data_IF_559033221687
#
_entry.id   IF_559033221687
#
_cell.length_a   1.000
_cell.length_b   1.000
_cell.length_c   1.000
_cell.angle_alpha   90.00
_cell.angle_beta   90.00
_cell.angle_gamma   90.00
#
_symmetry.space_group_name_H-M   'P 1'
#
loop_
_entity.id
_entity.type
_entity.pdbx_description
1 polymer ?
#
# COMPACT_ATOMS: atom_id res chain seq x y z
N UNK A 1 -2.78 -11.41 -13.90
CA UNK A 1 -2.64 -11.28 -11.96
C UNK A 1 -3.62 -10.84 -12.32
N UNK A 2 -4.01 -9.30 -12.31
CA UNK A 2 -5.45 -8.56 -11.37
C UNK A 2 -6.29 -8.95 -11.53
N UNK A 3 -6.94 -9.39 -13.55
CA UNK A 3 -8.06 -9.82 -13.50
C UNK A 3 -8.33 -11.03 -13.23
N UNK A 4 -7.18 -12.06 -12.82
CA UNK A 4 -7.60 -13.67 -12.73
C UNK A 4 -8.46 -13.54 -10.99
N UNK A 5 -8.13 -12.18 -10.09
CA UNK A 5 -8.53 -11.86 -8.63
C UNK A 5 -8.10 -13.18 -8.26
N UNK A 6 -6.44 -13.51 -8.12
CA UNK A 6 -6.05 -14.66 -7.02
C UNK A 6 -5.36 -13.86 -6.37
N UNK A 7 -5.28 -12.95 -5.50
CA UNK A 7 -4.20 -12.56 -4.78
C UNK A 7 -4.65 -13.36 -3.46
N UNK A 8 -3.51 -13.54 -2.66
CA UNK A 8 -3.81 -13.95 -1.59
C UNK A 8 -4.15 -12.56 -0.41
N UNK A 9 -4.54 -12.74 0.57
CA UNK A 9 -4.22 -11.52 1.99
C UNK A 9 -3.24 -12.05 2.45
N UNK A 10 -3.13 -10.42 3.01
CA UNK A 10 -1.86 -10.33 3.69
C UNK A 10 -2.20 -10.92 4.91
N UNK A 11 -1.15 -11.91 5.70
CA UNK A 11 -1.99 -12.48 7.19
C UNK A 11 -2.05 -11.76 8.11
N UNK A 12 -3.27 -12.02 8.69
CA UNK A 12 -3.89 -11.13 9.60
C UNK A 12 -5.02 -10.46 9.23
N UNK A 13 -4.98 -10.14 7.91
CA UNK A 13 -5.15 -9.00 7.57
C UNK A 13 -6.81 -9.56 7.33
N UNK A 14 -7.36 -10.95 6.65
CA UNK A 14 -8.60 -11.04 6.88
C UNK A 14 -9.28 -11.06 8.55
N UNK A 15 -8.36 -11.87 9.30
CA UNK A 15 -8.93 -11.41 10.99
C UNK A 15 -9.26 -9.95 11.46
N UNK A 16 -8.25 -9.24 11.20
CA UNK A 16 -8.44 -7.86 11.50
C UNK A 16 -9.53 -6.94 10.98
N UNK A 17 -9.81 -7.07 9.38
CA UNK A 17 -10.80 -6.08 9.07
C UNK A 17 -12.29 -6.63 9.48
N UNK A 18 -12.07 -8.12 9.48
CA UNK A 18 -13.55 -8.85 9.71
C UNK A 18 -13.59 -8.48 11.65
N UNK A 19 -12.88 -8.63 12.27
CA UNK A 19 -12.87 -7.70 13.43
C UNK A 19 -13.69 -6.09 13.94
N UNK A 20 -12.66 -5.36 13.07
CA UNK A 20 -13.23 -4.20 12.93
C UNK A 20 -14.49 -3.69 12.09
N UNK A 21 -14.77 -4.56 11.21
CA UNK A 21 -16.57 -4.55 10.93
C UNK A 21 -17.45 -4.77 11.56
N UNK A 22 -16.91 -5.93 12.47
CA UNK A 22 -17.30 -6.77 13.60
C UNK A 22 -18.34 -5.53 14.63
N UNK A 23 -17.07 -4.68 14.97
CA UNK A 23 -16.78 -3.77 15.94
C UNK A 23 -17.73 -2.36 15.15
N UNK A 24 -18.50 -2.26 14.27
CA UNK A 24 -19.52 -1.31 13.34
C UNK A 24 -18.49 -0.69 12.77
N UNK A 25 -17.39 -0.49 12.63
CA UNK A 25 -16.29 -0.52 11.70
C UNK A 25 -16.61 -0.33 10.20
N UNK A 26 -16.72 0.79 9.14
CA UNK A 26 -16.45 0.56 7.95
C UNK A 26 -15.01 0.77 6.75
N UNK A 27 -14.99 -0.67 6.08
CA UNK A 27 -13.77 -0.41 5.53
C UNK A 27 -14.27 -0.45 4.00
N UNK A 28 -12.66 0.62 3.98
CA UNK A 28 -12.40 0.85 2.25
C UNK A 28 -11.27 0.79 2.27
N UNK A 29 -11.48 0.40 0.83
CA UNK A 29 -9.95 -0.21 -0.22
C UNK A 29 -9.42 1.00 -1.18
N UNK A 30 -8.73 1.75 -0.94
CA UNK A 30 -8.07 2.98 -1.89
C UNK A 30 -6.73 2.20 -2.51
N UNK A 31 -7.10 2.16 -3.90
CA UNK A 31 -6.05 1.74 -4.95
C UNK A 31 -5.88 2.28 -5.69
N UNK A 32 -4.45 1.95 -6.31
CA UNK A 32 -3.61 2.67 -7.76
C UNK A 32 -3.88 1.35 -8.78
N UNK A 33 -4.69 0.67 -8.91
CA UNK A 33 -5.22 -0.14 -9.73
C UNK A 33 -6.16 0.79 -10.44
N UNK A 34 -6.07 1.05 -11.87
CA UNK A 34 -6.37 1.42 -12.59
C UNK A 34 -7.62 1.35 -13.37
N UNK A 35 -8.90 1.93 -13.62
CA UNK A 35 -9.72 1.82 -14.41
C UNK A 35 -9.01 2.01 -15.99
N UNK A 36 -9.43 1.00 -16.38
CA UNK A 36 -9.28 0.76 -17.59
C UNK A 36 -10.15 0.28 -18.94
N UNK A 37 -11.08 1.20 -19.35
CA UNK A 37 -12.11 0.66 -20.01
C UNK A 37 -12.12 -0.16 -20.93
N UNK A 38 -12.77 -1.63 -21.46
CA UNK A 38 -12.34 -2.67 -22.24
C UNK A 38 -13.97 -2.94 -22.74
N UNK A 39 -14.12 -2.76 -23.89
CA UNK A 39 -15.46 -2.49 -24.42
C UNK A 39 -16.26 -1.73 -23.91
N UNK A 40 -17.62 -2.01 -23.34
CA UNK A 40 -18.89 -1.37 -22.90
C UNK A 40 -18.57 -1.71 -21.51
N UNK A 41 -17.15 -2.01 -20.62
CA UNK A 41 -16.98 -1.99 -19.37
C UNK A 41 -16.37 -1.12 -19.63
N UNK A 42 -16.85 -0.02 -18.83
CA UNK A 42 -15.88 1.01 -18.33
C UNK A 42 -15.38 0.69 -16.94
N UNK A 43 -15.15 0.03 -16.21
CA UNK A 43 -13.54 -0.40 -15.49
C UNK A 43 -13.52 -1.95 -14.77
N UNK A 44 -13.26 -2.77 -15.82
CA UNK A 44 -13.59 -4.02 -15.28
C UNK A 44 -12.37 -4.79 -14.17
N UNK A 45 -11.72 -3.37 -14.34
CA UNK A 45 -10.35 -4.06 -12.99
C UNK A 45 -10.97 -3.85 -11.74
N UNK A 46 -12.22 -2.89 -11.96
CA UNK A 46 -12.88 -3.04 -10.39
C UNK A 46 -13.83 -3.80 -9.82
N UNK A 47 -14.38 -4.42 -10.85
CA UNK A 47 -15.27 -5.98 -10.88
C UNK A 47 -13.99 -7.58 -10.39
N UNK A 48 -13.31 -6.82 -11.34
CA UNK A 48 -11.81 -8.22 -10.90
C UNK A 48 -11.61 -7.95 -9.62
N UNK A 49 -11.29 -6.55 -8.91
CA UNK A 49 -10.79 -6.42 -6.79
C UNK A 49 -11.76 -7.20 -6.66
N UNK A 50 -12.97 -6.43 -6.36
CA UNK A 50 -14.76 -7.42 -5.66
C UNK A 50 -14.69 -8.48 -6.09
N UNK A 51 -14.38 -9.29 -6.99
CA UNK A 51 -14.28 -10.63 -6.68
C UNK A 51 -13.07 -10.96 -5.89
N UNK A 52 -11.86 -11.00 -5.72
CA UNK A 52 -10.96 -11.09 -4.73
C UNK A 52 -11.33 -10.96 -3.48
N UNK A 53 -11.41 -9.76 -3.31
CA UNK A 53 -12.47 -9.25 -1.56
C UNK A 53 -13.08 -10.15 -1.40
N UNK A 54 -14.05 -10.86 -2.19
CA UNK A 54 -15.33 -11.44 -1.78
C UNK A 54 -14.43 -13.29 -1.80
N UNK A 55 -13.85 -13.34 -2.41
CA UNK A 55 -12.88 -14.86 -2.85
C UNK A 55 -12.33 -14.57 -1.08
N UNK A 56 -11.81 -13.72 -0.96
CA UNK A 56 -11.50 -13.79 0.89
C UNK A 56 -11.75 -13.09 1.81
N UNK A 57 -13.41 -13.21 1.57
CA UNK A 57 -14.20 -13.06 2.35
C UNK A 57 -14.09 -11.39 3.39
N UNK A 58 -13.70 -10.59 2.68
CA UNK A 58 -13.58 -9.18 3.42
C UNK A 58 -14.48 -8.41 3.08
N UNK A 59 -14.75 -7.55 4.25
CA UNK A 59 -15.99 -6.47 4.37
C UNK A 59 -15.53 -5.56 3.30
N UNK A 60 -16.81 -5.64 2.82
CA UNK A 60 -17.32 -4.43 2.28
C UNK A 60 -17.30 -4.70 1.02
N UNK A 61 -16.86 -6.04 0.21
CA UNK A 61 -16.66 -6.86 -1.32
C UNK A 61 -17.64 -6.56 -2.12
N UNK A 62 -18.66 -6.10 -1.26
CA UNK A 62 -20.00 -5.84 -2.47
C UNK A 62 -20.38 -4.29 -2.38
N UNK A 63 -19.61 -3.85 -1.77
CA UNK A 63 -19.67 -2.33 -2.27
C UNK A 63 -19.01 -1.02 -2.58
N UNK A 64 -19.51 -1.25 -4.08
CA UNK A 64 -19.06 -0.66 -4.89
C UNK A 64 -18.27 0.88 -4.26
N UNK A 65 -19.15 1.92 -3.46
CA UNK A 65 -18.42 3.09 -2.73
C UNK A 65 -17.18 2.46 -1.75
N UNK A 66 -16.97 1.25 -1.37
CA UNK A 66 -16.19 1.13 -0.49
C UNK A 66 -14.78 1.08 -0.99
N UNK A 67 -14.64 0.83 -2.56
CA UNK A 67 -13.61 0.49 -3.29
C UNK A 67 -13.30 1.37 -4.67
N UNK A 68 -12.00 2.18 -4.35
CA UNK A 68 -11.74 3.58 -4.52
C UNK A 68 -10.41 2.82 -5.64
N UNK A 69 -11.02 2.93 -7.17
CA UNK A 69 -9.68 2.71 -7.81
C UNK A 69 -9.05 4.07 -8.55
N UNK A 70 -7.72 4.30 -9.10
CA UNK A 70 -7.86 5.24 -9.81
C UNK A 70 -8.29 5.38 -11.41
N UNK A 71 -8.34 6.75 -11.70
CA UNK A 71 -9.65 6.93 -13.36
C UNK A 71 -10.78 6.35 -12.94
N UNK A 72 -11.31 6.07 -11.69
CA UNK A 72 -12.77 5.36 -11.69
C UNK A 72 -13.37 7.01 -11.61
N UNK A 73 -13.14 7.95 -11.64
CA UNK A 73 -13.70 9.49 -11.61
C UNK A 73 -12.83 10.05 -11.98
N UNK A 74 -12.82 11.15 -12.75
CA UNK A 74 -12.26 12.09 -13.26
C UNK A 74 -11.20 12.81 -12.48
N UNK A 75 -11.36 13.22 -11.09
CA UNK A 75 -10.91 13.88 -10.46
C UNK A 75 -9.81 12.54 -9.34
N UNK A 76 -10.02 11.40 -10.08
CA UNK A 76 -9.14 10.43 -9.36
C UNK A 76 -8.11 10.04 -10.52
N UNK A 77 -7.31 10.72 -11.23
CA UNK A 77 -6.71 10.81 -12.42
C UNK A 77 -5.33 10.64 -11.71
N UNK A 78 -4.79 11.20 -10.64
CA UNK A 78 -3.42 10.60 -10.13
C UNK A 78 -3.32 9.62 -9.88
N UNK A 79 -1.68 9.38 -9.31
CA UNK A 79 -1.35 7.93 -8.50
C UNK A 79 -1.57 8.75 -6.45
N UNK A 80 -1.78 10.03 -6.56
CA UNK A 80 -2.11 9.99 -5.45
C UNK A 80 -3.24 9.62 -4.79
N UNK A 81 -3.43 9.19 -3.78
CA UNK A 81 -4.18 8.84 -2.43
C UNK A 81 -4.83 9.59 -2.04
N UNK A 82 -4.33 10.93 -1.89
CA UNK A 82 -5.28 11.50 -0.82
C UNK A 82 -6.56 12.13 -1.58
N UNK A 83 -6.73 12.71 -2.60
CA UNK A 83 -8.35 12.72 -3.22
C UNK A 83 -9.54 11.83 -3.05
N UNK A 84 -8.65 10.45 -2.89
CA UNK A 84 -9.93 9.29 -2.88
C UNK A 84 -10.16 8.92 -1.29
N UNK A 85 -9.12 9.29 -0.50
CA UNK A 85 -8.59 9.09 1.09
C UNK A 85 -10.00 10.16 1.23
N UNK A 86 -10.25 11.31 0.76
CA UNK A 86 -10.51 12.49 1.04
C UNK A 86 -12.42 11.76 0.85
N UNK A 87 -12.73 11.26 0.24
CA UNK A 87 -14.12 10.34 -0.11
C UNK A 87 -14.73 10.00 0.89
N UNK A 88 -14.49 9.07 1.71
CA UNK A 88 -14.51 8.61 3.32
C UNK A 88 -14.51 9.52 4.05
N UNK A 89 -13.27 10.36 4.20
CA UNK A 89 -13.13 11.81 5.67
C UNK A 89 -14.61 12.31 5.20
N UNK A 90 -15.29 12.99 4.08
CA UNK A 90 -16.22 13.74 4.12
C UNK A 90 -17.67 12.93 5.20
N UNK A 91 -17.11 11.76 5.55
CA UNK A 91 -18.53 11.17 6.31
C UNK A 91 -18.16 10.53 7.24
N UNK A 92 -16.71 9.90 7.65
CA UNK A 92 -16.35 9.41 8.33
C UNK A 92 -15.23 9.83 9.40
N UNK A 93 -15.61 10.10 10.73
CA UNK A 93 -14.17 10.41 11.47
C UNK A 93 -13.49 9.29 12.09
N UNK A 94 -12.11 9.28 12.11
CA UNK A 94 -11.16 8.93 13.40
C UNK A 94 -10.76 7.74 12.54
N UNK A 95 -10.36 7.88 11.01
CA UNK A 95 -9.97 7.17 10.16
C UNK A 95 -8.85 6.79 10.05
N UNK A 96 -8.61 4.80 10.86
CA UNK A 96 -7.47 4.42 10.89
C UNK A 96 -6.71 4.28 9.27
N UNK A 97 -5.56 4.23 9.03
CA UNK A 97 -5.26 4.13 7.73
C UNK A 97 -4.11 2.73 7.79
N UNK A 98 -3.71 2.23 6.70
CA UNK A 98 -3.27 0.95 6.70
C UNK A 98 -2.75 1.15 5.35
N UNK A 99 -1.17 0.99 4.96
CA UNK A 99 -0.68 0.51 3.86
C UNK A 99 0.47 0.55 3.77
N UNK A 100 1.29 0.34 2.59
CA UNK A 100 2.39 -0.39 2.64
C UNK A 100 3.53 0.91 2.14
N UNK A 101 2.96 2.14 2.03
CA UNK A 101 3.97 2.97 1.14
C UNK A 101 3.58 4.40 1.66
N UNK A 102 4.40 4.85 2.49
CA UNK A 102 4.26 6.42 2.72
C UNK A 102 3.38 7.37 1.86
N UNK A 103 2.87 7.13 0.60
CA UNK A 103 2.08 7.77 -0.05
C UNK A 103 0.68 7.24 -0.09
N UNK A 104 0.16 6.27 0.62
CA UNK A 104 -1.18 5.57 1.05
C UNK A 104 -1.29 6.39 2.99
N UNK A 105 -0.78 7.22 3.33
CA UNK A 105 -1.18 8.23 4.27
C UNK A 105 -0.88 9.67 3.96
N UNK A 106 -0.05 10.32 3.24
CA UNK A 106 0.05 11.19 2.59
C UNK A 106 1.60 11.65 1.84
N UNK A 107 1.24 12.60 0.92
CA UNK A 107 2.65 12.68 -0.19
C UNK A 107 3.49 13.37 0.76
N UNK A 108 4.93 12.86 0.42
CA UNK A 108 6.38 12.87 0.63
C UNK A 108 6.64 14.19 1.46
N UNK A 109 6.63 15.45 0.24
CA UNK A 109 6.88 16.79 0.84
C UNK A 109 5.95 17.45 1.78
N UNK A 110 4.33 16.97 1.72
CA UNK A 110 3.61 17.50 3.16
C UNK A 110 3.72 16.39 4.10
N UNK A 111 4.11 15.71 4.20
CA UNK A 111 4.57 14.64 5.78
C UNK A 111 6.53 15.41 6.04
N UNK A 112 7.27 15.64 4.84
CA UNK A 112 8.23 16.15 5.18
C UNK A 112 8.02 17.60 5.94
N UNK A 113 6.93 18.51 5.19
CA UNK A 113 6.93 19.89 6.36
C UNK A 113 5.86 19.99 7.38
N UNK A 114 5.68 18.60 7.71
CA UNK A 114 4.57 17.83 8.99
C UNK A 114 5.14 16.89 9.60
N UNK A 115 6.40 17.11 9.60
CA UNK A 115 7.19 15.46 10.01
C UNK A 115 6.29 15.58 11.40
N UNK A 116 6.55 16.83 12.63
CA UNK A 116 6.77 16.66 13.78
C UNK A 116 4.77 16.44 14.07
N UNK A 117 4.10 16.80 13.62
CA UNK A 117 2.59 16.77 13.75
C UNK A 117 2.16 15.17 13.30
N UNK A 118 2.93 14.43 12.12
CA UNK A 118 1.88 13.33 11.24
C UNK A 118 3.07 12.36 12.08
N UNK A 119 4.02 12.61 12.17
CA UNK A 119 5.15 11.09 12.72
C UNK A 119 4.70 10.22 14.22
N UNK A 120 3.92 10.76 14.98
CA UNK A 120 3.19 10.02 15.61
C UNK A 120 2.07 9.31 15.30
N UNK A 121 1.26 10.20 14.35
CA UNK A 121 0.06 8.53 14.00
C UNK A 121 0.84 7.94 13.54
N UNK A 122 1.92 7.41 13.12
CA UNK A 122 2.55 5.81 13.15
C UNK A 122 2.58 5.05 14.14
N UNK A 123 1.91 4.07 14.34
CA UNK A 123 1.49 3.15 15.25
C UNK A 123 0.29 3.47 16.36
N UNK A 124 -0.30 4.48 15.84
CA UNK A 124 -1.62 4.56 16.33
C UNK A 124 -2.70 5.16 15.44
N UNK A 125 -2.87 5.39 14.42
CA UNK A 125 -4.04 5.91 13.13
C UNK A 125 -3.09 5.04 12.24
N UNK A 126 -1.67 5.49 12.34
CA UNK A 126 -1.42 5.13 10.89
C UNK A 126 -0.37 3.72 10.94
N UNK A 127 -0.89 2.55 10.02
CA UNK A 127 -0.36 1.23 10.38
C UNK A 127 0.74 0.85 9.04
N UNK A 128 2.12 1.53 8.66
CA UNK A 128 2.48 0.57 8.32
C UNK A 128 3.07 -0.53 8.01
N UNK A 129 2.69 -1.29 6.72
CA UNK A 129 2.79 -2.82 6.77
C UNK A 129 4.06 -3.27 5.44
N UNK A 130 4.95 -4.27 6.02
CA UNK A 130 6.08 -4.26 5.92
C UNK A 130 5.90 -4.64 4.08
N UNK A 131 7.02 -4.11 3.02
CA UNK A 131 6.59 -4.66 1.60
C UNK A 131 8.11 -4.62 1.43
N UNK A 132 8.65 -5.51 1.27
CA UNK A 132 10.42 -5.94 0.79
C UNK A 132 10.15 -5.81 -0.69
N UNK A 133 8.87 -5.50 -1.53
CA UNK A 133 9.38 -5.58 -3.18
C UNK A 133 9.26 -4.90 -3.92
N UNK A 134 8.69 -3.77 -3.49
CA UNK A 134 8.38 -2.38 -4.02
C UNK A 134 7.60 -1.32 -2.90
N UNK A 135 8.18 -0.02 -3.67
CA UNK A 135 7.90 0.97 -2.93
C UNK A 135 8.32 2.41 -3.10
N UNK A 136 8.16 3.64 -2.83
CA UNK A 136 8.13 4.64 -2.22
C UNK A 136 9.74 4.52 -1.86
N UNK A 137 9.86 3.60 -0.94
CA UNK A 137 11.39 3.58 0.44
C UNK A 137 12.20 3.27 -0.60
N UNK A 138 12.08 2.27 -1.67
CA UNK A 138 13.07 1.81 -2.78
C UNK A 138 13.98 3.08 -3.56
N UNK A 139 13.21 3.96 -3.86
CA UNK A 139 13.59 5.07 -4.41
C UNK A 139 14.56 6.07 -3.47
N UNK A 140 14.09 6.33 -1.62
CA UNK A 140 14.58 6.66 -0.90
C UNK A 140 15.85 5.83 -0.37
N UNK A 141 15.68 4.62 -0.32
CA UNK A 141 17.68 4.10 -0.21
C UNK A 141 18.23 4.13 -1.67
N UNK A 142 17.93 3.99 -2.63
CA UNK A 142 18.59 4.07 -3.80
C UNK A 142 18.97 4.98 -4.43
N UNK A 143 18.51 5.79 -4.15
CA UNK A 143 18.18 7.16 -4.95
C UNK A 143 17.18 6.91 -6.83
N UNK A 144 17.68 8.12 -7.77
CA UNK A 144 18.07 8.16 -8.54
C UNK A 144 19.11 7.77 -9.31
N UNK A 145 19.17 8.01 -10.77
CA UNK A 145 20.49 8.04 -11.68
C UNK A 145 20.31 9.22 -12.25
N UNK A 146 21.63 9.77 -12.12
CA UNK A 146 21.84 11.38 -13.35
C UNK A 146 21.30 10.89 -14.59
N UNK A 147 20.73 12.55 -14.95
CA UNK A 147 20.24 12.30 -16.48
C UNK A 147 21.50 12.06 -17.37
N UNK A 148 21.06 10.85 -18.01
CA UNK A 148 22.51 10.71 -19.02
C UNK A 148 23.04 9.56 -18.94
N UNK A 149 22.78 8.98 -17.56
CA UNK A 149 23.40 7.66 -17.64
C UNK A 149 22.58 6.11 -17.96
N UNK A 150 23.10 5.24 -18.82
CA UNK A 150 22.50 4.04 -19.12
C UNK A 150 21.55 3.94 -18.48
N UNK A 151 20.38 3.07 -18.98
CA UNK A 151 19.53 1.61 -18.04
C UNK A 151 20.48 0.85 -17.53
N UNK A 152 21.14 0.42 -17.74
CA UNK A 152 21.94 -1.09 -17.32
C UNK A 152 22.45 -0.43 -16.56
N UNK A 153 23.64 0.71 -16.37
CA UNK A 153 24.70 1.42 -15.32
C UNK A 153 23.93 2.09 -14.48
N UNK A 154 23.12 2.27 -14.66
CA UNK A 154 21.99 2.74 -13.60
C UNK A 154 21.08 1.57 -12.64
N UNK A 155 20.69 0.36 -13.53
CA UNK A 155 20.96 -0.72 -12.69
C UNK A 155 21.38 -1.36 -11.49
N UNK A 156 22.67 -1.10 -11.92
CA UNK A 156 23.89 -1.95 -11.07
C UNK A 156 24.00 -0.62 -10.55
N UNK A 157 24.25 0.18 -10.69
CA UNK A 157 24.11 1.55 -8.98
C UNK A 157 23.54 1.40 -8.14
N UNK A 158 21.59 1.24 -8.61
CA UNK A 158 20.99 1.34 -7.72
C UNK A 158 21.19 0.10 -7.00
N UNK A 159 21.31 -1.11 -7.52
CA UNK A 159 21.53 -2.22 -6.51
C UNK A 159 22.82 -2.40 -6.13
N UNK A 160 23.52 -2.18 -6.15
CA UNK A 160 25.17 -1.71 -5.48
C UNK A 160 24.38 -0.50 -4.05
N UNK A 161 23.92 0.47 -4.49
CA UNK A 161 23.71 1.41 -3.24
C UNK A 161 22.32 0.21 -2.22
N UNK A 162 21.51 -0.67 -2.91
CA UNK A 162 20.68 -1.43 -2.09
C UNK A 162 21.55 -2.56 -1.21
N UNK A 163 22.57 -3.02 -1.69
CA UNK A 163 23.37 -3.46 -0.78
C UNK A 163 24.39 -2.87 -0.25
N UNK A 164 24.76 -2.19 -0.18
CA UNK A 164 25.75 -1.53 0.56
C UNK A 164 24.79 -0.86 2.31
N UNK A 165 23.07 -0.72 1.61
CA UNK A 165 22.51 -0.25 2.90
C UNK A 165 22.08 -1.58 3.31
N UNK A 166 22.32 -2.94 2.92
CA UNK A 166 21.75 -4.09 4.16
C UNK A 166 23.14 -4.12 4.94
N UNK A 167 24.17 -3.97 4.18
CA UNK A 167 25.33 -4.65 5.11
C UNK A 167 25.42 -3.31 6.16
N UNK A 168 25.17 -2.46 6.21
CA UNK A 168 25.02 -1.60 7.00
C UNK A 168 23.67 -1.22 8.50
N UNK A 169 23.03 -2.62 8.18
CA UNK A 169 22.03 -2.89 9.02
C UNK A 169 22.94 -3.91 10.17
N UNK A 170 22.99 -3.49 11.54
CA UNK A 170 23.63 -4.84 12.00
C UNK A 170 22.94 -5.71 12.10
N UNK A 171 23.51 -6.84 12.51
CA UNK A 171 23.41 -8.18 12.66
C UNK A 171 22.09 -7.96 13.72
N UNK A 172 20.85 -9.37 13.09
CA UNK A 172 19.16 -8.97 13.95
C UNK A 172 20.03 -9.48 15.10
N UNK A 173 19.83 -8.04 16.41
CA UNK A 173 19.38 -8.72 17.75
C UNK A 173 18.59 -10.62 17.40
N UNK A 174 19.70 -11.05 18.52
CA UNK A 174 19.59 -11.91 19.44
C UNK A 174 18.50 -12.41 20.06
N UNK A 175 17.23 -12.94 19.84
CA UNK A 175 16.64 -12.53 20.70
C UNK A 175 16.57 -13.83 21.36
N UNK A 176 16.61 -13.45 22.38
CA UNK A 176 16.91 -14.74 23.87
C UNK A 176 15.59 -15.80 23.51
N UNK A 177 16.53 -17.05 23.19
CA UNK A 177 15.20 -18.12 22.77
C UNK A 177 14.62 -18.69 21.75
N UNK A 178 14.98 -17.35 20.13
CA UNK A 178 14.96 -18.06 18.79
C UNK A 178 15.51 -19.09 18.62
N UNK A 179 15.09 -20.23 18.44
CA UNK A 179 15.70 -21.20 17.40
C UNK A 179 16.21 -20.84 16.30
N UNK A 180 17.60 -21.47 15.70
CA UNK A 180 17.60 -21.02 13.87
C UNK A 180 16.05 -21.95 13.72
N UNK A 181 15.84 -21.47 12.47
CA UNK A 181 14.70 -22.14 11.37
C UNK A 181 15.45 -23.07 11.02
N UNK A 182 14.95 -24.67 11.30
CA UNK A 182 15.07 -25.76 10.83
C UNK A 182 14.77 -25.80 9.22
N UNK A 183 13.87 -25.31 8.01
CA UNK A 183 13.95 -25.68 7.20
C UNK A 183 13.22 -27.10 7.16
N UNK A 184 12.11 -27.54 7.76
CA UNK A 184 11.54 -28.52 7.62
C UNK A 184 10.05 -27.87 7.80
#
# INVERSE_FOLDING_TARGET
WMMEAAAPAVPGAVEFLRAAAAAGHRVFYVTNRECQPAGADACPQKAATQRNLRRLDLPSADDPDALLLRRERAEWSGGDKSVRRAWPGERYRDIPLAGDDLRDFVDRPVYDARRGELAPLFGTRWFLLPNAMYGSWERSIAGGCGAGVPREDCAREVLARKYARLEAVAPPLELPGSRPWDGT
#
